data_IF_352237881291
#
_entry.id   IF_352237881291
#
_cell.length_a   1.000
_cell.length_b   1.000
_cell.length_c   1.000
_cell.angle_alpha   90.00
_cell.angle_beta   90.00
_cell.angle_gamma   90.00
#
_symmetry.space_group_name_H-M   'P 1'
#
loop_
_entity.id
_entity.type
_entity.pdbx_description
1 polymer ?
#
# COMPACT_ATOMS: atom_id res chain seq x y z
N UNK A 1 -18.08 -43.73 -20.83
CA UNK A 1 -18.63 -42.94 -19.44
C UNK A 1 -17.73 -42.60 -18.82
N UNK A 2 -16.85 -41.62 -19.03
CA UNK A 2 -16.44 -40.75 -17.44
C UNK A 2 -17.18 -40.93 -16.73
N UNK A 3 -16.53 -41.73 -15.37
CA UNK A 3 -17.21 -42.00 -14.51
C UNK A 3 -16.93 -40.37 -13.56
N UNK A 4 -17.99 -39.41 -13.12
CA UNK A 4 -18.44 -38.51 -12.46
C UNK A 4 -17.74 -38.50 -10.77
N UNK A 5 -16.05 -38.26 -10.56
CA UNK A 5 -15.34 -38.30 -9.34
C UNK A 5 -16.95 -37.33 -8.22
N UNK A 6 -16.50 -37.97 -7.42
CA UNK A 6 -17.87 -37.65 -6.38
C UNK A 6 -17.12 -35.90 -6.21
N UNK A 7 -18.05 -34.94 -6.22
CA UNK A 7 -17.73 -33.51 -5.60
C UNK A 7 -17.08 -33.50 -4.42
N UNK A 8 -15.82 -33.61 -3.87
CA UNK A 8 -15.49 -34.61 -2.42
C UNK A 8 -15.87 -32.83 -1.44
N UNK A 9 -17.04 -32.72 -0.89
CA UNK A 9 -16.92 -31.75 0.31
C UNK A 9 -16.65 -30.52 0.38
N UNK A 10 -17.63 -29.72 -0.38
CA UNK A 10 -18.03 -28.14 0.13
C UNK A 10 -17.44 -28.05 1.60
N UNK A 11 -16.02 -27.84 1.53
CA UNK A 11 -15.15 -27.20 2.65
C UNK A 11 -15.94 -26.42 3.25
N UNK A 12 -16.50 -26.45 3.82
CA UNK A 12 -16.86 -25.12 5.15
C UNK A 12 -16.15 -23.64 5.14
N UNK A 13 -16.28 -23.46 4.04
CA UNK A 13 -15.48 -21.95 3.08
C UNK A 13 -15.71 -21.12 4.12
N UNK A 14 -14.76 -20.84 5.22
CA UNK A 14 -14.74 -19.37 6.04
C UNK A 14 -15.14 -18.28 5.39
N UNK A 15 -16.31 -17.46 5.17
CA UNK A 15 -16.76 -16.10 5.04
C UNK A 15 -15.77 -15.14 5.15
N UNK A 16 -15.84 -13.99 4.42
CA UNK A 16 -14.96 -12.55 4.22
C UNK A 16 -14.77 -12.55 5.80
N UNK A 17 -15.70 -12.18 6.92
CA UNK A 17 -15.55 -11.86 7.84
C UNK A 17 -15.40 -13.28 9.21
N UNK A 18 -15.07 -13.88 8.97
CA UNK A 18 -14.33 -15.13 9.55
C UNK A 18 -12.80 -15.50 9.42
N UNK A 19 -12.55 -14.60 7.80
CA UNK A 19 -10.92 -14.36 7.81
C UNK A 19 -10.63 -13.10 9.25
N UNK A 20 -11.46 -12.13 9.37
CA UNK A 20 -10.90 -10.78 10.28
C UNK A 20 -11.39 -11.50 11.21
N UNK A 21 -11.35 -12.46 12.05
CA UNK A 21 -11.60 -12.96 13.31
C UNK A 21 -10.04 -13.21 13.55
N UNK A 22 -9.23 -13.61 12.63
CA UNK A 22 -7.84 -13.63 13.28
C UNK A 22 -7.19 -12.09 13.68
N UNK A 23 -6.78 -12.07 14.66
CA UNK A 23 -6.95 -10.37 15.18
C UNK A 23 -5.08 -9.87 14.14
N UNK A 24 -4.08 -11.08 14.04
CA UNK A 24 -3.07 -10.50 13.01
C UNK A 24 -3.47 -10.06 11.76
N UNK A 25 -4.51 -10.90 11.04
CA UNK A 25 -4.75 -10.78 9.36
C UNK A 25 -5.74 -9.20 9.87
N UNK A 26 -6.60 -9.05 10.78
CA UNK A 26 -7.20 -7.91 10.30
C UNK A 26 -6.53 -6.71 10.93
N UNK A 27 -5.62 -6.76 11.95
CA UNK A 27 -4.83 -5.52 11.96
C UNK A 27 -3.55 -5.59 11.29
N UNK A 28 -3.13 -5.98 10.34
CA UNK A 28 -2.12 -6.22 8.88
C UNK A 28 -2.89 -5.70 8.13
N UNK A 29 -4.11 -5.71 7.96
CA UNK A 29 -5.46 -5.36 6.76
C UNK A 29 -5.79 -4.26 7.41
N UNK A 30 -5.88 -3.48 8.40
CA UNK A 30 -6.14 -2.31 8.55
C UNK A 30 -5.10 -1.31 8.44
N UNK A 31 -4.12 -1.74 9.10
CA UNK A 31 -2.75 -1.16 8.91
C UNK A 31 -2.49 -0.67 7.33
N UNK A 32 -2.01 -1.92 6.53
CA UNK A 32 -2.19 -1.22 4.81
C UNK A 32 -2.83 -0.55 4.45
N UNK A 33 -4.38 -0.88 4.73
CA UNK A 33 -5.29 -0.01 4.54
C UNK A 33 -5.45 1.54 4.65
N UNK A 34 -4.60 1.88 5.71
CA UNK A 34 -4.15 3.26 6.22
C UNK A 34 -2.85 3.66 5.77
N UNK A 35 -1.95 2.82 5.61
CA UNK A 35 -0.45 2.97 4.95
C UNK A 35 -0.83 3.65 3.23
N UNK A 36 -1.52 2.70 2.75
CA UNK A 36 -1.28 2.51 0.99
C UNK A 36 -2.53 3.68 0.70
N UNK A 37 -3.63 3.57 1.85
CA UNK A 37 -4.90 4.61 1.46
C UNK A 37 -4.18 5.97 1.58
N UNK A 38 -3.13 6.40 2.13
CA UNK A 38 -2.55 7.69 2.43
C UNK A 38 -2.10 7.85 0.73
N UNK A 39 -2.00 7.24 -0.03
CA UNK A 39 -1.42 7.49 -1.62
C UNK A 39 -3.17 8.30 -1.96
N UNK A 40 -3.63 8.97 -1.52
CA UNK A 40 -5.00 9.05 -2.00
C UNK A 40 -4.88 10.32 -2.49
N UNK A 41 -4.49 11.47 -1.54
CA UNK A 41 -3.92 12.88 -1.52
C UNK A 41 -3.25 12.83 -3.12
N UNK A 42 -1.90 11.94 -2.79
CA UNK A 42 -1.23 12.08 -3.87
C UNK A 42 -1.54 11.82 -5.12
N UNK A 43 -2.79 11.08 -5.41
CA UNK A 43 -3.17 10.16 -6.70
C UNK A 43 -4.42 11.15 -7.26
N UNK A 44 -5.20 12.35 -6.11
CA UNK A 44 -6.07 13.02 -7.00
C UNK A 44 -5.57 14.14 -7.01
N UNK A 45 -4.33 14.75 -5.99
CA UNK A 45 -4.08 16.36 -5.98
C UNK A 45 -2.41 16.72 -6.22
N UNK A 46 -1.71 15.60 -6.72
CA UNK A 46 -0.72 15.76 -7.08
C UNK A 46 0.37 16.88 -8.31
N UNK A 47 -0.66 16.35 -9.55
CA UNK A 47 -0.30 17.18 -10.54
C UNK A 47 -1.28 18.73 -10.84
N UNK A 48 -2.20 18.80 -10.29
CA UNK A 48 -2.85 19.73 -9.63
C UNK A 48 -2.00 20.66 -8.95
N UNK A 49 -1.11 20.25 -7.76
CA UNK A 49 -0.05 20.87 -7.21
C UNK A 49 1.20 21.27 -7.63
N UNK A 50 1.37 20.38 -8.36
CA UNK A 50 3.00 21.07 -9.22
C UNK A 50 2.62 21.72 -10.36
N UNK A 51 1.43 21.63 -10.62
CA UNK A 51 1.32 23.04 -11.99
C UNK A 51 0.92 23.96 -11.40
N UNK A 52 -0.29 24.13 -9.90
CA UNK A 52 0.25 25.41 -9.45
C UNK A 52 1.35 26.14 -8.96
N UNK A 53 2.24 25.23 -8.78
CA UNK A 53 4.50 25.52 -8.55
C UNK A 53 4.74 26.02 -9.51
N UNK A 54 4.10 26.07 -10.76
CA UNK A 54 4.97 26.38 -12.26
C UNK A 54 5.65 25.04 -12.82
N UNK A 55 5.44 23.69 -12.64
CA UNK A 55 5.40 23.36 -13.19
C UNK A 55 4.85 23.09 -14.60
N UNK A 56 4.64 22.07 -15.57
CA UNK A 56 4.33 22.29 -16.75
C UNK A 56 3.38 20.86 -16.39
N UNK A 57 2.30 20.63 -17.57
CA UNK A 57 2.19 19.38 -17.72
C UNK A 57 2.63 18.05 -18.28
N UNK A 58 3.76 19.14 -18.69
CA UNK A 58 5.00 17.37 -19.34
C UNK A 58 5.35 17.18 -18.40
N UNK A 59 6.20 18.33 -17.32
CA UNK A 59 6.72 18.03 -16.03
C UNK A 59 6.10 16.82 -15.53
N UNK A 60 4.57 17.27 -14.63
CA UNK A 60 3.96 16.38 -14.05
C UNK A 60 4.01 14.72 -14.83
N UNK A 61 3.86 14.89 -15.94
CA UNK A 61 3.95 13.71 -16.95
C UNK A 61 5.06 12.72 -16.29
N UNK A 62 5.97 13.68 -16.60
CA UNK A 62 7.47 13.01 -15.83
C UNK A 62 8.08 12.65 -14.70
N UNK A 63 7.13 13.41 -13.59
CA UNK A 63 7.29 12.48 -12.50
C UNK A 63 6.25 11.27 -11.85
N UNK A 64 5.42 11.09 -12.44
CA UNK A 64 4.50 10.22 -12.56
C UNK A 64 5.28 9.09 -13.63
N UNK A 65 5.98 9.53 -14.12
CA UNK A 65 6.74 8.27 -15.20
C UNK A 65 7.58 7.97 -14.18
N UNK A 66 8.57 8.62 -13.54
CA UNK A 66 9.44 8.27 -12.45
C UNK A 66 8.95 7.28 -11.49
N UNK A 67 8.20 7.78 -11.26
CA UNK A 67 7.40 6.87 -10.04
C UNK A 67 7.24 5.61 -10.13
N UNK A 68 6.20 5.39 -11.86
CA UNK A 68 6.15 4.15 -12.18
C UNK A 68 7.27 3.12 -12.61
N UNK A 69 8.11 3.92 -12.85
CA UNK A 69 9.63 2.92 -13.23
C UNK A 69 10.14 3.26 -12.78
N UNK A 70 10.16 3.50 -11.11
CA UNK A 70 11.10 3.15 -9.70
C UNK A 70 10.33 2.03 -9.18
N UNK A 71 8.75 1.81 -9.16
CA UNK A 71 8.06 0.98 -8.90
C UNK A 71 8.27 -0.83 -9.68
N UNK A 72 8.65 -0.38 -10.94
CA UNK A 72 8.96 -1.32 -11.92
C UNK A 72 10.28 -2.39 -11.12
N UNK A 73 10.92 -1.77 -11.27
CA UNK A 73 12.80 -1.56 -10.72
C UNK A 73 12.45 -2.53 -9.61
N UNK A 74 11.51 -1.65 -8.69
CA UNK A 74 12.00 -2.42 -7.19
C UNK A 74 11.34 -3.84 -7.07
N UNK A 75 9.87 -3.57 -8.15
CA UNK A 75 9.28 -4.87 -7.98
C UNK A 75 10.02 -6.06 -8.59
N UNK A 76 10.60 -5.46 -9.69
CA UNK A 76 11.69 -6.97 -10.00
C UNK A 76 12.59 -7.39 -9.42
N UNK A 77 13.11 -6.58 -8.32
CA UNK A 77 14.12 -7.11 -7.77
C UNK A 77 13.54 -7.42 -6.26
N UNK A 78 12.13 -7.34 -5.91
CA UNK A 78 11.66 -7.03 -4.66
C UNK A 78 12.00 -8.33 -3.74
N UNK A 79 12.12 -9.77 -4.17
CA UNK A 79 12.44 -10.95 -3.96
C UNK A 79 13.68 -10.95 -3.23
N UNK A 80 14.55 -10.53 -4.40
CA UNK A 80 16.03 -10.66 -4.47
C UNK A 80 15.84 -9.44 -2.69
N UNK A 81 15.34 -8.03 -2.93
CA UNK A 81 15.99 -7.09 -1.95
C UNK A 81 15.29 -7.29 -0.42
N UNK A 82 13.87 -8.39 -0.48
CA UNK A 82 13.59 -7.90 0.72
C UNK A 82 12.74 -10.03 1.39
N UNK A 83 13.60 -10.75 0.86
CA UNK A 83 13.59 -11.93 1.19
C UNK A 83 13.87 -12.54 2.66
N UNK A 84 14.63 -11.56 2.97
CA UNK A 84 15.61 -11.96 4.51
C UNK A 84 14.91 -11.53 5.51
N UNK A 85 13.80 -9.82 4.93
CA UNK A 85 13.02 -9.20 6.00
C UNK A 85 11.79 -9.79 6.52
N UNK A 86 11.62 -9.20 7.84
CA UNK A 86 9.95 -9.59 8.04
C UNK A 86 9.13 -9.08 7.81
N UNK A 87 7.67 -9.83 7.39
CA UNK A 87 6.33 -9.06 7.41
C UNK A 87 6.46 -7.26 8.17
N UNK A 88 6.70 -7.83 9.56
CA UNK A 88 6.81 -6.32 10.51
C UNK A 88 7.06 -5.38 9.70
N UNK A 89 8.21 -6.18 9.56
CA UNK A 89 9.77 -5.18 8.51
C UNK A 89 9.50 -4.37 7.88
N UNK A 90 8.90 -5.09 6.75
CA UNK A 90 8.47 -4.37 5.71
C UNK A 90 7.15 -3.42 5.81
N UNK A 91 6.26 -3.50 6.79
CA UNK A 91 4.97 -2.45 7.03
C UNK A 91 5.86 -1.76 7.76
N UNK A 92 7.08 -1.29 8.72
CA UNK A 92 7.16 -0.59 9.21
C UNK A 92 7.92 0.51 8.39
N UNK A 93 8.52 -0.13 7.28
CA UNK A 93 9.72 0.72 6.35
C UNK A 93 8.73 1.24 5.24
N UNK A 94 7.73 0.86 5.13
CA UNK A 94 6.48 1.36 4.35
C UNK A 94 5.65 2.66 4.92
N UNK A 95 5.47 2.27 6.15
CA UNK A 95 4.92 3.43 6.75
C UNK A 95 6.05 4.75 6.95
N UNK A 96 6.77 4.01 7.84
CA UNK A 96 7.92 5.41 8.00
C UNK A 96 8.14 6.37 6.67
N UNK A 97 9.18 5.09 5.35
CA UNK A 97 8.60 6.22 4.24
C UNK A 97 7.44 7.13 3.61
N UNK A 98 6.26 6.60 3.97
CA UNK A 98 5.05 6.96 3.78
C UNK A 98 5.04 8.60 4.73
N UNK A 99 5.12 8.08 5.65
CA UNK A 99 4.90 9.70 6.80
C UNK A 99 6.12 10.67 6.23
N UNK A 100 7.42 10.27 5.85
CA UNK A 100 8.38 11.07 5.97
C UNK A 100 8.32 11.71 4.22
N UNK A 101 7.72 11.20 3.26
CA UNK A 101 7.13 11.62 2.08
C UNK A 101 5.88 12.37 2.38
N UNK A 102 4.89 12.08 2.83
CA UNK A 102 3.85 13.21 2.95
C UNK A 102 4.24 14.32 3.33
N UNK A 103 4.68 14.34 4.83
CA UNK A 103 5.33 15.77 5.54
C UNK A 103 5.83 16.16 4.64
N UNK A 104 7.37 16.00 3.69
CA UNK A 104 7.57 16.27 2.88
C UNK A 104 6.95 16.88 1.09
N UNK A 105 6.01 15.91 1.34
CA UNK A 105 5.42 16.39 -0.23
C UNK A 105 4.76 17.67 -0.25
N UNK A 106 3.86 18.62 0.63
CA UNK A 106 3.79 19.58 0.52
C UNK A 106 4.35 20.97 0.54
N UNK A 107 6.22 20.79 0.52
CA UNK A 107 6.59 21.63 0.69
C UNK A 107 7.82 21.23 -0.59
N UNK A 108 7.44 20.50 -1.15
CA UNK A 108 8.55 20.24 -2.58
C UNK A 108 8.01 21.01 -3.62
N UNK A 109 8.71 22.27 -3.91
CA UNK A 109 8.39 23.12 -5.05
C UNK A 109 9.66 22.73 -6.17
N UNK A 110 10.85 22.44 -5.63
CA UNK A 110 11.85 22.47 -7.08
C UNK A 110 11.56 20.52 -7.81
N UNK A 111 11.87 20.90 -9.03
CA UNK A 111 11.94 19.67 -9.93
C UNK A 111 12.82 18.34 -9.15
N UNK A 112 14.08 18.94 -8.33
CA UNK A 112 14.91 17.47 -7.74
C UNK A 112 14.14 17.08 -6.50
N UNK A 113 13.61 18.16 -5.97
CA UNK A 113 12.61 17.23 -4.80
C UNK A 113 11.87 16.26 -5.43
N UNK A 114 10.87 16.96 -5.78
CA UNK A 114 9.70 16.09 -6.74
C UNK A 114 10.29 14.81 -6.98
N UNK A 115 11.28 14.46 -8.26
CA UNK A 115 12.19 13.50 -8.27
C UNK A 115 12.48 12.81 -7.22
N UNK A 116 13.08 12.90 -6.45
CA UNK A 116 13.68 12.50 -5.35
C UNK A 116 12.42 11.73 -4.32
N UNK A 117 11.28 12.28 -4.18
CA UNK A 117 9.78 12.10 -3.32
C UNK A 117 8.88 11.37 -4.39
N UNK A 118 9.07 10.99 -5.69
CA UNK A 118 8.76 10.43 -6.89
C UNK A 118 9.83 8.70 -6.71
N UNK A 119 10.63 8.73 -6.46
CA UNK A 119 12.11 7.60 -5.73
C UNK A 119 11.49 6.83 -4.71
N UNK A 120 10.79 7.74 -4.09
CA UNK A 120 10.20 7.03 -2.48
C UNK A 120 8.94 6.21 -2.54
N UNK A 121 8.17 6.57 -3.92
CA UNK A 121 6.90 5.85 -4.17
C UNK A 121 7.30 4.25 -4.32
N UNK A 122 8.49 3.80 -4.24
CA UNK A 122 8.47 2.66 -4.28
C UNK A 122 8.75 1.76 -3.27
N UNK A 123 9.14 2.51 -1.90
CA UNK A 123 9.12 2.17 -0.42
C UNK A 123 8.17 2.14 0.19
N UNK A 124 7.01 3.34 -0.59
CA UNK A 124 5.63 3.64 0.31
C UNK A 124 4.73 2.77 -0.42
N UNK A 125 5.08 1.89 -1.41
CA UNK A 125 4.32 1.11 -2.28
C UNK A 125 4.30 -0.29 -2.19
N UNK A 126 5.37 -0.38 -2.82
CA UNK A 126 6.04 -2.07 -3.33
C UNK A 126 6.54 -2.48 -2.27
N UNK A 127 7.26 -1.96 -0.97
CA UNK A 127 7.55 -2.91 0.26
C UNK A 127 6.13 -2.96 0.97
N UNK A 128 5.42 -2.21 0.91
CA UNK A 128 3.74 -2.42 1.40
C UNK A 128 2.91 -4.02 0.99
N UNK A 129 2.77 -3.77 -0.22
CA UNK A 129 2.12 -4.17 -1.55
C UNK A 129 3.08 -6.13 -1.30
N UNK A 130 4.49 -6.07 -1.46
CA UNK A 130 5.03 -7.47 -1.31
C UNK A 130 4.95 -7.95 -0.03
N UNK A 131 5.04 -7.16 0.90
CA UNK A 131 4.54 -7.57 2.52
C UNK A 131 3.65 -8.35 2.73
N UNK A 132 2.27 -7.83 2.35
CA UNK A 132 1.11 -8.12 2.38
C UNK A 132 0.87 -9.82 1.52
N UNK A 133 1.35 -9.44 0.00
CA UNK A 133 1.22 -10.76 -0.75
C UNK A 133 1.77 -11.98 -0.08
N UNK A 134 2.90 -11.74 0.38
CA UNK A 134 3.73 -12.79 1.18
C UNK A 134 3.00 -13.25 2.40
N UNK A 135 2.39 -12.30 2.87
CA UNK A 135 1.61 -12.74 4.58
C UNK A 135 0.62 -13.39 3.35
N UNK A 136 -0.22 -13.01 2.58
CA UNK A 136 -1.37 -13.77 2.04
C UNK A 136 -1.16 -15.26 1.92
N UNK A 137 0.00 -15.13 0.77
CA UNK A 137 0.52 -16.37 0.13
C UNK A 137 0.85 -17.93 1.34
N UNK A 138 1.32 -17.40 2.54
CA UNK A 138 1.56 -17.91 3.97
C UNK A 138 -0.06 -18.70 4.40
N UNK A 139 -1.06 -18.17 4.30
CA UNK A 139 -2.98 -18.47 5.03
C UNK A 139 -2.91 -20.05 3.69
N UNK A 140 -3.86 -21.02 4.36
CA UNK A 140 -4.75 -21.65 3.64
C UNK A 140 -4.80 -21.76 2.41
N UNK A 141 -4.69 -22.24 0.79
CA UNK A 141 -4.88 -22.03 -0.04
C UNK A 141 -6.33 -21.46 -0.40
N UNK A 142 -7.11 -22.04 0.40
CA UNK A 142 -8.67 -21.78 0.49
C UNK A 142 -9.09 -20.81 0.51
N UNK A 143 -7.96 -19.59 1.27
CA UNK A 143 -8.39 -18.46 2.19
C UNK A 143 -7.48 -17.27 1.40
N UNK A 144 -6.43 -17.81 -0.27
CA UNK A 144 -5.82 -16.59 -0.75
C UNK A 144 -6.60 -15.98 -1.22
N UNK A 145 -7.33 -16.47 -2.33
CA UNK A 145 -8.03 -15.42 -3.10
C UNK A 145 -9.42 -14.28 -2.46
N UNK A 146 -9.90 -14.90 -1.38
CA UNK A 146 -10.56 -14.18 -0.52
C UNK A 146 -9.87 -13.28 0.17
N UNK A 147 -8.68 -13.21 0.67
CA UNK A 147 -7.82 -12.17 1.48
C UNK A 147 -6.98 -11.36 0.25
N UNK A 148 -6.75 -11.98 -1.05
CA UNK A 148 -6.34 -11.00 -1.76
C UNK A 148 -7.69 -9.81 -2.77
N UNK A 149 -8.97 -10.62 -2.54
CA UNK A 149 -9.99 -9.78 -2.57
C UNK A 149 -10.11 -8.53 -1.58
N UNK A 150 -9.98 -9.01 -0.34
CA UNK A 150 -10.04 -8.62 0.97
C UNK A 150 -9.40 -7.18 1.04
N UNK A 151 -8.36 -7.38 0.49
CA UNK A 151 -6.77 -6.81 0.38
C UNK A 151 -7.06 -5.16 -0.54
N UNK A 152 -7.57 -5.88 -1.39
CA UNK A 152 -7.99 -5.10 -2.47
C UNK A 152 -9.04 -3.96 -2.41
N UNK A 153 -10.34 -4.63 -1.83
CA UNK A 153 -11.83 -3.88 -1.53
C UNK A 153 -11.15 -2.67 -0.35
N UNK A 154 -10.36 -3.49 0.60
CA UNK A 154 -9.88 -2.53 1.58
C UNK A 154 -8.79 -1.01 1.71
N UNK A 155 -7.91 -1.72 1.24
CA UNK A 155 -6.17 -0.90 0.87
C UNK A 155 -6.51 -0.45 -1.07
N UNK A 156 -7.23 -0.87 -1.45
CA UNK A 156 -7.38 -0.29 -3.19
C UNK A 156 -8.65 0.42 -3.12
N UNK A 157 -9.35 0.28 -3.00
CA UNK A 157 -11.10 0.78 -3.07
C UNK A 157 -11.75 1.55 -1.64
N UNK A 158 -11.65 1.10 -0.59
CA UNK A 158 -12.46 1.52 0.15
C UNK A 158 -11.57 3.13 1.07
N UNK A 159 -10.58 2.71 1.03
CA UNK A 159 -9.34 3.88 2.12
C UNK A 159 -8.88 4.51 1.54
N UNK A 160 -8.64 4.41 -0.12
CA UNK A 160 -8.51 5.74 -1.42
C UNK A 160 -9.41 6.34 -1.61
N UNK A 161 -11.04 6.35 -1.35
CA UNK A 161 -11.84 6.34 -1.56
C UNK A 161 -12.42 7.54 -0.34
N UNK A 162 -12.57 7.45 0.69
CA UNK A 162 -12.46 7.88 1.54
C UNK A 162 -11.43 8.40 2.61
N UNK A 163 -10.24 8.55 1.83
CA UNK A 163 -9.16 9.44 2.26
C UNK A 163 -9.19 10.34 0.98
N UNK A 164 -9.24 10.22 -0.39
CA UNK A 164 -9.75 11.42 -1.79
C UNK A 164 -10.40 11.94 -1.00
N UNK A 165 -11.61 11.78 -0.70
CA UNK A 165 -12.68 12.37 -0.23
C UNK A 165 -12.24 13.70 1.52
N UNK A 166 -11.75 12.71 1.94
CA UNK A 166 -10.98 13.67 3.20
C UNK A 166 -9.97 14.92 2.87
N UNK A 167 -9.26 14.18 1.93
CA UNK A 167 -8.00 15.28 1.08
C UNK A 167 -8.67 16.05 0.47
N UNK A 168 -9.66 15.99 0.41
CA UNK A 168 -10.79 16.79 -1.09
C UNK A 168 -10.68 18.10 0.06
N UNK A 169 -11.37 18.12 1.13
CA UNK A 169 -12.18 18.61 2.20
C UNK A 169 -10.91 19.84 2.93
N UNK A 170 -9.65 19.30 2.63
CA UNK A 170 -8.86 19.94 3.15
C UNK A 170 -7.73 20.59 2.10
N UNK A 171 -7.40 20.01 1.06
CA UNK A 171 -6.70 20.38 0.32
C UNK A 171 -7.00 22.40 -0.70
N UNK A 172 -7.93 22.12 -0.74
CA UNK A 172 -8.47 23.82 -1.09
C UNK A 172 -8.02 25.05 -0.06
N UNK A 173 -8.00 24.60 1.22
CA UNK A 173 -7.61 25.50 2.62
C UNK A 173 -6.24 25.26 2.33
N UNK A 174 -5.43 23.94 2.24
CA UNK A 174 -3.91 23.97 1.93
C UNK A 174 -3.06 22.68 1.67
N UNK A 175 -2.49 22.72 0.86
CA UNK A 175 -2.13 21.23 0.42
C UNK A 175 -1.53 20.89 1.49
N UNK A 176 -0.50 21.46 2.31
CA UNK A 176 0.28 21.19 4.08
C UNK A 176 -0.91 20.63 4.15
N UNK A 177 -2.16 20.67 5.01
CA UNK A 177 -2.83 20.04 5.38
C UNK A 177 -3.46 18.66 4.88
N UNK A 178 -3.57 18.61 3.81
CA UNK A 178 -4.15 17.23 2.87
C UNK A 178 -2.71 16.14 3.34
N UNK A 179 -1.83 16.61 3.01
CA UNK A 179 -0.50 15.64 2.72
C UNK A 179 -0.35 14.90 4.27
N UNK A 180 -0.66 16.44 5.05
CA UNK A 180 -0.29 16.11 6.55
C UNK A 180 -1.34 14.87 7.40
N UNK A 181 -2.65 15.01 7.04
CA UNK A 181 -3.95 14.28 7.08
C UNK A 181 -3.29 12.68 6.55
N UNK A 182 -2.57 12.71 5.69
CA UNK A 182 -2.09 11.40 4.66
C UNK A 182 -0.86 10.73 5.55
N UNK A 183 -0.37 11.71 6.11
CA UNK A 183 1.10 10.70 6.93
C UNK A 183 0.52 10.62 8.15
N UNK A 184 -0.75 11.31 8.84
CA UNK A 184 -1.10 10.60 9.97
C UNK A 184 -1.90 9.63 9.94
N UNK A 185 -2.22 9.18 8.95
CA UNK A 185 -3.15 7.82 8.72
C UNK A 185 -2.27 6.95 8.60
N UNK A 186 -1.33 6.76 7.64
CA UNK A 186 -0.03 6.55 7.81
C UNK A 186 0.76 5.96 9.23
N UNK A 187 0.85 7.15 10.02
CA UNK A 187 1.48 6.88 11.41
C UNK A 187 0.27 5.72 12.15
N UNK A 188 -1.17 5.90 12.26
CA UNK A 188 -1.88 5.43 12.61
C UNK A 188 -1.70 3.82 12.47
N UNK A 189 -1.66 3.36 11.24
CA UNK A 189 -1.38 2.73 10.37
C UNK A 189 -0.08 1.80 10.76
N UNK A 190 1.15 2.73 10.57
CA UNK A 190 1.87 1.82 11.54
C UNK A 190 2.09 1.39 13.07
N UNK A 191 1.46 2.17 13.83
CA UNK A 191 0.71 2.12 14.92
C UNK A 191 0.21 0.48 15.42
N UNK A 192 -0.73 0.06 14.14
CA UNK A 192 -1.77 -0.62 14.03
C UNK A 192 -0.75 -1.72 13.94
N UNK A 193 0.24 -1.78 13.16
CA UNK A 193 1.17 -3.20 12.63
C UNK A 193 1.13 -4.21 14.17
N UNK A 194 1.57 -5.32 13.40
CA UNK A 194 1.28 -6.16 14.35
C UNK A 194 2.90 -6.55 14.41
N UNK A 195 3.64 -6.45 15.92
CA UNK A 195 5.02 -7.37 16.01
C UNK A 195 5.32 -8.37 15.48
N UNK A 196 6.42 -8.69 14.92
CA UNK A 196 6.74 -9.97 15.43
C UNK A 196 6.45 -10.80 14.13
N UNK A 197 5.65 -10.74 13.27
CA UNK A 197 4.99 -11.52 12.17
C UNK A 197 6.27 -11.76 11.13
N UNK A 198 6.86 -12.99 11.05
CA UNK A 198 7.62 -13.53 10.40
C UNK A 198 6.80 -14.82 9.49
N UNK A 199 6.90 -13.79 8.19
CA UNK A 199 6.81 -15.48 7.29
C UNK A 199 7.61 -15.83 5.97
N UNK A 200 8.39 -16.86 6.07
CA UNK A 200 9.42 -17.14 5.42
C UNK A 200 8.60 -17.51 4.17
N UNK A 201 9.19 -17.31 2.80
CA UNK A 201 8.81 -18.08 1.95
C UNK A 201 9.17 -19.50 1.87
N UNK A 202 9.06 -20.73 1.80
CA UNK A 202 9.11 -21.80 2.21
C UNK A 202 10.24 -21.68 0.90
N UNK A 203 11.21 -22.68 1.31
CA UNK A 203 12.52 -22.76 0.70
C UNK A 203 11.58 -23.58 -0.52
N UNK A 204 11.87 -23.51 -1.83
CA UNK A 204 11.63 -24.08 -3.13
C UNK A 204 13.05 -25.57 -3.02
N UNK A 205 12.84 -26.29 -2.87
CA UNK A 205 13.87 -27.11 -3.34
C UNK A 205 13.71 -27.36 -4.25
#
# INVERSE_FOLDING_TARGET
MPQDEPQSAVENSVGFLGLLKNKTTLRLFIAIALIQGSHAAYYSYSTIFWTSHGHSVSDAGLFWGISVLVEIVVFFFSTRLFKNWSITALFYLTGIAAIVRWLAFGYADTFVEIVLLQCFHSLTYVAGHYATVRYITTQPQTHIAKLQGLYNALAGCAAIAIFTALSGVLYPISPVYAFSLMAAFAFIGLFITPRGVKAFLPHRV
#
